data_IF_358314775412
#
_entry.id   IF_358314775412
#
_cell.length_a   1.000
_cell.length_b   1.000
_cell.length_c   1.000
_cell.angle_alpha   90.00
_cell.angle_beta   90.00
_cell.angle_gamma   90.00
#
_symmetry.space_group_name_H-M   'P 1'
#
loop_
_entity.id
_entity.type
_entity.pdbx_description
1 polymer ?
#
# COMPACT_ATOMS: atom_id res chain seq x y z
N UNK A 1 -39.11 6.21 -1.53
CA UNK A 1 -38.74 6.20 -2.40
C UNK A 1 -36.90 6.08 -2.01
N UNK A 2 -36.45 4.94 -1.71
CA UNK A 2 -34.66 4.80 -1.03
C UNK A 2 -33.96 5.14 -2.15
N UNK A 3 -33.25 6.38 -2.19
CA UNK A 3 -32.28 6.37 -3.11
C UNK A 3 -30.68 5.78 -2.81
N UNK A 4 -30.86 4.73 -2.94
CA UNK A 4 -29.95 3.95 -2.90
C UNK A 4 -28.77 3.91 -4.32
N UNK A 5 -27.94 5.08 -4.41
CA UNK A 5 -27.34 5.83 -5.67
C UNK A 5 -26.22 4.94 -5.94
N UNK A 6 -26.10 4.08 -6.62
CA UNK A 6 -25.13 3.06 -6.81
C UNK A 6 -23.58 3.48 -6.96
N UNK A 7 -22.41 3.44 -5.84
CA UNK A 7 -20.98 3.81 -6.31
C UNK A 7 -20.66 3.13 -7.50
N UNK A 8 -19.99 4.49 -8.00
CA UNK A 8 -19.59 4.34 -9.45
C UNK A 8 -18.33 3.34 -8.99
N UNK A 9 -18.57 2.21 -9.53
CA UNK A 9 -17.10 0.90 -9.38
C UNK A 9 -15.95 1.40 -10.37
N UNK A 10 -15.55 2.36 -9.99
CA UNK A 10 -13.85 2.94 -10.64
C UNK A 10 -13.30 1.24 -10.47
N UNK A 11 -13.12 0.30 -11.93
CA UNK A 11 -12.55 -0.70 -11.00
C UNK A 11 -11.13 -0.91 -11.33
N UNK A 12 -10.82 0.49 -11.84
CA UNK A 12 -9.35 1.01 -11.91
C UNK A 12 -8.69 1.30 -9.81
N UNK A 13 -9.71 2.24 -9.93
CA UNK A 13 -9.45 2.69 -8.83
C UNK A 13 -9.37 1.47 -7.73
N UNK A 14 -10.62 0.45 -7.52
CA UNK A 14 -10.79 -0.68 -6.92
C UNK A 14 -9.00 -1.71 -7.05
N UNK A 15 -8.54 -1.49 -8.40
CA UNK A 15 -7.87 -2.48 -8.84
C UNK A 15 -6.49 -1.98 -8.11
N UNK A 16 -6.45 -0.82 -8.12
CA UNK A 16 -5.24 0.14 -7.24
C UNK A 16 -5.08 -0.09 -5.87
N UNK A 17 -6.31 -0.50 -5.53
CA UNK A 17 -5.95 -0.26 -3.63
C UNK A 17 -5.92 -1.46 -3.42
N UNK A 18 -6.32 -2.74 -4.11
CA UNK A 18 -6.34 -4.15 -4.08
C UNK A 18 -4.74 -4.87 -4.10
N UNK A 19 -3.96 -3.84 -5.22
CA UNK A 19 -2.80 -4.41 -4.92
C UNK A 19 -1.68 -3.22 -4.23
N UNK A 20 -1.75 -2.19 -3.69
CA UNK A 20 -1.87 -1.81 -1.95
C UNK A 20 -1.95 -2.66 -1.34
N UNK A 21 -3.51 -3.09 -0.80
CA UNK A 21 -4.01 -4.42 0.79
C UNK A 21 -2.99 -5.47 0.66
N UNK A 22 -2.41 -5.81 -0.96
CA UNK A 22 -1.64 -7.00 -0.94
C UNK A 22 -0.27 -6.71 -0.80
N UNK A 23 0.34 -5.63 -0.91
CA UNK A 23 1.57 -5.25 -0.60
C UNK A 23 1.66 -5.09 0.89
N UNK A 24 0.39 -4.46 1.34
CA UNK A 24 0.45 -4.20 2.92
C UNK A 24 0.06 -5.59 3.88
N UNK A 25 -0.58 -6.52 3.15
CA UNK A 25 -0.62 -7.39 3.66
C UNK A 25 0.53 -8.35 3.53
N UNK A 26 1.23 -8.41 2.88
CA UNK A 26 2.62 -9.12 2.71
C UNK A 26 3.80 -8.17 3.94
N UNK A 27 3.37 -7.32 3.77
CA UNK A 27 4.38 -6.27 4.55
C UNK A 27 4.46 -6.68 5.77
N UNK A 28 2.73 -6.70 6.65
CA UNK A 28 2.64 -6.81 8.00
C UNK A 28 2.50 -8.78 8.14
N UNK A 29 2.94 -9.38 7.29
CA UNK A 29 3.36 -10.55 7.17
C UNK A 29 5.04 -10.70 7.65
N UNK A 30 6.07 -9.79 6.60
CA UNK A 30 7.25 -10.02 6.96
C UNK A 30 7.31 -9.45 8.34
N UNK A 31 6.36 -8.41 9.33
CA UNK A 31 6.68 -7.23 10.47
C UNK A 31 7.06 -8.33 11.69
N UNK A 32 6.68 -9.57 11.25
CA UNK A 32 7.43 -10.58 12.47
C UNK A 32 8.49 -11.25 12.53
N UNK A 33 9.08 -10.78 10.96
CA UNK A 33 10.63 -11.34 10.71
C UNK A 33 11.21 -9.90 10.76
N UNK A 34 11.05 -8.75 10.77
CA UNK A 34 11.61 -7.37 10.83
C UNK A 34 12.02 -6.96 12.15
N UNK A 35 11.32 -7.22 13.09
CA UNK A 35 11.36 -7.17 14.35
C UNK A 35 12.27 -7.77 15.22
N UNK A 36 13.11 -9.18 14.29
CA UNK A 36 14.42 -9.47 14.28
C UNK A 36 15.35 -8.78 13.22
N UNK A 37 15.17 -7.63 12.51
CA UNK A 37 16.21 -7.43 11.11
C UNK A 37 16.08 -5.66 11.53
N UNK A 38 16.41 -5.37 12.74
CA UNK A 38 16.29 -4.00 12.60
C UNK A 38 17.42 -3.21 11.62
N UNK A 39 17.87 -3.72 11.19
CA UNK A 39 18.67 -3.11 9.74
C UNK A 39 18.21 -2.74 8.33
N UNK A 40 16.88 -3.72 8.52
CA UNK A 40 16.18 -3.81 7.44
C UNK A 40 15.05 -2.83 7.59
N UNK A 41 14.80 -2.04 8.55
CA UNK A 41 13.61 -1.51 8.47
C UNK A 41 14.13 0.37 7.92
N UNK A 42 15.06 0.32 8.24
CA UNK A 42 16.07 1.59 7.44
C UNK A 42 15.75 1.55 6.07
N UNK A 43 16.38 0.35 5.03
CA UNK A 43 15.90 0.00 3.47
C UNK A 43 14.69 0.46 2.94
N UNK A 44 13.64 -0.04 4.53
CA UNK A 44 12.41 -0.16 4.08
C UNK A 44 11.64 1.51 4.11
N UNK A 45 12.07 1.89 5.22
CA UNK A 45 11.33 3.68 5.19
C UNK A 45 12.29 4.09 3.90
N UNK A 46 13.35 3.85 3.84
CA UNK A 46 14.16 4.43 2.50
C UNK A 46 13.72 3.88 1.34
N UNK A 47 12.86 2.83 1.01
CA UNK A 47 12.07 2.81 -0.30
C UNK A 47 10.96 3.12 -0.27
N UNK A 48 9.83 2.99 0.89
CA UNK A 48 9.04 4.08 1.01
C UNK A 48 9.03 5.49 0.26
N UNK A 49 10.05 5.92 1.20
CA UNK A 49 10.10 7.19 0.95
C UNK A 49 10.50 7.43 -0.41
N UNK A 50 11.48 7.15 -1.35
CA UNK A 50 11.80 6.62 -2.66
C UNK A 50 10.81 6.66 -3.18
N UNK A 51 9.70 5.59 -3.31
CA UNK A 51 8.30 5.56 -3.65
C UNK A 51 7.78 6.69 -4.30
N UNK A 52 7.34 7.25 -2.85
CA UNK A 52 6.70 8.70 -2.71
C UNK A 52 7.49 9.78 -3.20
N UNK A 53 8.77 10.07 -3.54
CA UNK A 53 9.35 10.87 -4.42
C UNK A 53 9.45 10.56 -5.50
N UNK A 54 9.69 9.76 -5.81
CA UNK A 54 8.58 8.89 -7.48
C UNK A 54 7.83 9.52 -7.97
N UNK A 55 6.47 9.08 -6.88
CA UNK A 55 5.16 9.62 -7.27
C UNK A 55 4.79 10.86 -7.17
N UNK A 56 5.89 11.51 -6.45
CA UNK A 56 5.71 12.97 -6.04
C UNK A 56 6.12 13.70 -7.65
N UNK A 57 7.32 13.15 -8.23
CA UNK A 57 7.61 13.53 -9.15
C UNK A 57 7.54 13.51 -10.09
N UNK A 58 6.06 12.86 -10.55
CA UNK A 58 5.14 12.56 -12.01
C UNK A 58 4.23 13.35 -12.27
#
# INVERSE_FOLDING_TARGET
>A
QNRVTPWEYDRAMYKRRNEIERLFRRLKGFRRIFSRFEKLDVRFVAFINFALIVDGLG
#
